data_IF_552678446476
#
_entry.id   IF_552678446476
#
_cell.length_a   1.000
_cell.length_b   1.000
_cell.length_c   1.000
_cell.angle_alpha   90.00
_cell.angle_beta   90.00
_cell.angle_gamma   90.00
#
_symmetry.space_group_name_H-M   'P 1'
#
loop_
_entity.id
_entity.type
_entity.pdbx_description
1 polymer ?
#
# COMPACT_ATOMS: atom_id res chain seq x y z
N UNK A 1 43.40 40.65 9.55
CA UNK A 1 42.63 40.70 8.07
C UNK A 1 40.68 39.98 8.26
N UNK A 2 40.15 41.16 7.35
CA UNK A 2 38.63 40.73 7.73
C UNK A 2 38.91 39.49 6.78
N UNK A 3 37.01 38.64 7.00
CA UNK A 3 36.63 38.02 6.40
C UNK A 3 35.47 38.18 6.29
N UNK A 4 34.82 39.22 5.37
CA UNK A 4 33.23 39.01 5.28
C UNK A 4 33.34 39.38 3.91
N UNK A 5 31.75 38.79 3.62
CA UNK A 5 31.39 38.66 1.88
C UNK A 5 32.02 37.38 1.23
N UNK A 6 30.97 36.55 1.15
CA UNK A 6 30.34 35.79 -0.17
C UNK A 6 29.35 34.49 0.12
N UNK A 7 28.02 35.08 0.89
CA UNK A 7 27.08 33.98 0.41
C UNK A 7 26.18 35.02 0.33
N UNK A 8 25.46 35.46 -0.97
CA UNK A 8 24.22 36.11 -1.74
C UNK A 8 23.75 35.03 -2.12
N UNK A 9 22.64 34.60 -1.72
CA UNK A 9 21.29 34.22 -2.23
C UNK A 9 20.56 33.55 -1.49
N UNK A 10 18.94 33.81 -1.03
CA UNK A 10 18.05 33.64 0.01
C UNK A 10 17.72 32.25 0.20
N UNK A 11 17.86 31.91 0.95
CA UNK A 11 17.09 30.22 0.97
C UNK A 11 15.63 31.08 1.81
N UNK A 12 14.49 29.83 1.29
CA UNK A 12 13.46 29.74 1.78
C UNK A 12 13.47 29.91 3.39
N UNK A 13 12.98 30.82 4.10
CA UNK A 13 13.09 30.44 5.44
C UNK A 13 12.16 29.30 5.20
N UNK A 14 12.10 28.27 6.73
CA UNK A 14 11.51 27.34 7.29
C UNK A 14 9.94 27.71 7.45
N UNK A 15 8.92 27.45 7.47
CA UNK A 15 7.92 27.95 7.75
C UNK A 15 8.05 27.24 9.50
N UNK A 16 7.30 28.06 10.33
CA UNK A 16 7.71 27.66 11.83
C UNK A 16 6.36 26.43 11.82
N UNK A 17 7.23 25.20 12.29
CA UNK A 17 6.31 24.26 12.73
C UNK A 17 5.56 24.58 13.41
N UNK A 18 4.76 24.71 14.07
CA UNK A 18 3.78 24.82 15.81
C UNK A 18 3.60 23.63 15.89
N UNK A 19 4.84 22.99 16.63
CA UNK A 19 4.29 21.92 17.84
C UNK A 19 3.56 22.94 18.76
N UNK A 20 2.19 22.08 18.59
CA UNK A 20 0.98 22.29 20.08
C UNK A 20 1.57 22.17 20.90
N UNK A 21 1.88 22.24 22.08
CA UNK A 21 2.24 22.06 22.84
C UNK A 21 1.16 21.79 23.94
N UNK A 22 0.96 20.87 24.21
CA UNK A 22 -0.97 20.60 24.95
C UNK A 22 -1.70 19.78 24.66
N UNK A 23 -1.60 18.77 24.51
CA UNK A 23 -2.65 17.26 24.16
C UNK A 23 -1.97 16.24 24.81
N UNK A 24 -2.59 15.13 25.48
CA UNK A 24 -2.84 14.26 26.30
C UNK A 24 -1.95 13.16 24.48
N UNK A 25 -0.86 12.37 24.99
CA UNK A 25 -0.25 11.67 24.24
C UNK A 25 -1.63 11.03 23.33
N UNK A 26 -2.21 11.49 22.04
CA UNK A 26 -3.02 10.12 21.66
C UNK A 26 -1.88 9.18 21.18
N UNK A 27 -2.95 8.08 21.56
CA UNK A 27 -2.35 6.70 21.01
C UNK A 27 -3.12 6.56 19.13
N UNK A 28 -1.82 7.08 18.88
CA UNK A 28 -2.31 6.91 17.25
C UNK A 28 -2.50 5.40 17.03
N UNK A 29 -3.57 5.65 16.47
CA UNK A 29 -4.07 3.84 15.90
C UNK A 29 -3.40 3.62 14.98
N UNK A 30 -2.94 2.44 14.74
CA UNK A 30 -1.91 1.50 13.64
C UNK A 30 -2.15 1.53 12.36
N UNK A 31 -3.72 1.61 12.27
CA UNK A 31 -4.47 1.95 11.10
C UNK A 31 -5.47 3.06 11.17
N UNK A 32 -6.80 3.45 10.35
CA UNK A 32 -8.02 4.47 9.81
C UNK A 32 -8.61 3.68 9.03
N UNK A 33 -9.67 4.19 9.20
CA UNK A 33 -10.95 3.66 8.25
C UNK A 33 -11.69 5.26 7.87
N UNK A 34 -11.94 5.39 6.81
CA UNK A 34 -12.78 6.63 6.49
C UNK A 34 -13.62 5.65 5.67
N UNK A 35 -14.81 6.38 6.21
CA UNK A 35 -16.31 5.60 5.84
C UNK A 35 -17.00 6.62 4.64
N UNK A 36 -17.05 5.99 3.14
CA UNK A 36 -18.44 7.21 2.60
C UNK A 36 -19.53 7.38 3.32
N UNK A 37 -19.89 8.35 2.85
CA UNK A 37 -21.31 9.15 3.15
C UNK A 37 -22.53 8.24 2.25
N UNK A 38 -22.32 7.78 1.10
CA UNK A 38 -22.85 6.88 0.66
C UNK A 38 -22.19 5.84 0.04
N UNK A 39 -22.31 4.62 0.81
CA UNK A 39 -21.57 2.84 1.00
C UNK A 39 -21.97 2.63 -0.49
N UNK A 40 -20.97 2.07 -1.28
CA UNK A 40 -20.48 1.10 -2.28
C UNK A 40 -19.82 -0.30 -2.02
N UNK A 41 -19.57 -1.11 -2.61
CA UNK A 41 -19.14 -2.31 -2.28
C UNK A 41 -17.56 -2.94 -2.58
N UNK A 42 -16.90 -1.71 -2.00
CA UNK A 42 -16.02 -1.31 -2.65
C UNK A 42 -15.01 -0.35 -1.33
N UNK A 43 -14.07 -1.23 -0.95
CA UNK A 43 -13.28 -1.34 0.05
C UNK A 43 -11.89 -1.12 -0.91
N UNK A 44 -11.15 -0.23 -0.66
CA UNK A 44 -9.78 0.61 -0.70
C UNK A 44 -8.82 0.39 -0.06
N UNK A 45 -7.71 -0.61 0.02
CA UNK A 45 -6.91 -1.00 0.81
C UNK A 45 -5.75 -0.23 1.09
N UNK A 46 -5.24 0.34 1.62
CA UNK A 46 -3.39 1.13 1.34
C UNK A 46 -2.62 0.51 2.69
N UNK A 47 -2.37 -0.65 2.51
CA UNK A 47 -1.57 -1.21 3.83
C UNK A 47 0.00 -0.54 4.13
N UNK A 48 0.32 0.14 3.07
CA UNK A 48 1.88 0.76 3.26
C UNK A 48 2.65 1.80 3.11
N UNK A 49 1.69 2.93 2.74
CA UNK A 49 1.87 4.59 3.29
C UNK A 49 2.29 4.79 4.45
N UNK A 50 1.73 3.91 5.79
CA UNK A 50 2.78 4.38 6.58
C UNK A 50 4.01 4.59 7.13
N UNK A 51 3.97 5.70 7.68
CA UNK A 51 5.48 5.79 8.57
C UNK A 51 5.82 5.56 9.93
N UNK A 52 4.94 5.79 10.54
CA UNK A 52 4.76 5.46 11.73
C UNK A 52 5.61 4.10 12.53
N UNK A 53 6.89 4.38 13.42
CA UNK A 53 7.32 3.25 14.07
C UNK A 53 6.62 3.66 15.56
N UNK A 54 6.05 2.91 16.54
CA UNK A 54 6.34 3.38 17.64
C UNK A 54 7.32 2.94 18.51
N UNK A 55 7.48 3.41 19.51
CA UNK A 55 8.97 3.74 20.05
C UNK A 55 9.46 1.93 20.36
N UNK A 56 8.74 0.92 20.97
CA UNK A 56 8.96 -0.24 21.48
C UNK A 56 9.29 -0.75 20.25
N UNK A 57 9.03 -0.69 19.01
CA UNK A 57 9.80 -1.16 17.68
C UNK A 57 10.36 -0.28 16.87
N UNK A 58 10.58 1.40 17.21
CA UNK A 58 12.04 1.87 16.52
C UNK A 58 12.96 1.38 17.57
N UNK A 59 13.02 0.89 18.69
CA UNK A 59 14.30 0.43 19.63
C UNK A 59 15.40 -0.82 18.94
N UNK A 60 14.09 -1.66 18.24
CA UNK A 60 14.55 -2.50 17.32
C UNK A 60 15.49 -2.40 15.79
N UNK A 61 14.69 -0.88 15.62
CA UNK A 61 15.19 -1.07 14.19
C UNK A 61 16.79 -0.05 14.23
N UNK A 62 17.66 -0.13 13.38
CA UNK A 62 18.59 0.30 13.02
C UNK A 62 18.80 0.14 11.58
N UNK A 63 17.53 0.52 10.54
CA UNK A 63 17.46 1.01 9.01
C UNK A 63 17.89 2.95 9.08
N UNK A 64 18.71 2.62 8.22
CA UNK A 64 18.52 4.06 7.91
C UNK A 64 17.40 5.09 7.91
N UNK A 65 17.39 6.30 8.49
CA UNK A 65 15.69 6.96 8.52
C UNK A 65 15.53 7.17 7.18
N UNK A 66 16.00 7.61 6.17
CA UNK A 66 15.45 7.69 4.54
C UNK A 66 15.03 6.15 4.10
N UNK A 67 15.01 5.01 4.59
CA UNK A 67 14.47 3.69 4.12
C UNK A 67 13.04 3.08 4.59
N UNK A 68 12.90 4.34 5.79
CA UNK A 68 11.57 4.39 6.25
C UNK A 68 10.68 4.77 5.17
N UNK A 69 10.88 6.39 4.35
CA UNK A 69 10.24 6.23 3.42
C UNK A 69 9.96 5.92 2.26
N UNK A 70 11.50 5.66 1.68
CA UNK A 70 12.01 4.73 0.87
C UNK A 70 11.64 3.58 0.45
N UNK A 71 10.88 2.54 1.31
CA UNK A 71 10.34 1.14 1.30
C UNK A 71 9.00 1.09 1.56
N UNK A 72 8.40 2.60 1.83
CA UNK A 72 6.71 2.75 1.81
C UNK A 72 6.31 3.35 0.70
N UNK A 73 5.12 2.91 0.11
CA UNK A 73 4.39 3.64 -0.92
C UNK A 73 3.92 4.91 -0.80
N UNK A 74 4.59 5.88 -0.17
CA UNK A 74 4.24 7.09 -0.16
C UNK A 74 3.59 7.76 -1.44
N UNK A 75 2.16 8.86 -0.55
CA UNK A 75 1.33 8.97 -0.95
C UNK A 75 0.31 8.15 -1.67
N UNK A 76 0.56 7.33 -1.36
CA UNK A 76 -0.54 5.97 -1.65
C UNK A 76 -2.25 6.47 -1.64
N UNK A 77 -2.39 6.45 -0.41
CA UNK A 77 -2.98 7.12 0.75
C UNK A 77 -3.78 8.53 0.44
N UNK A 78 -2.90 9.54 0.04
CA UNK A 78 -3.37 10.55 -0.51
C UNK A 78 -3.74 10.58 -2.30
N UNK A 79 -3.22 9.55 -2.87
CA UNK A 79 -3.70 9.18 -4.32
C UNK A 79 -5.76 8.44 -4.05
N UNK A 80 -5.53 8.02 -3.44
CA UNK A 80 -6.84 7.57 -2.90
C UNK A 80 -7.38 8.02 -2.23
N UNK A 81 -7.39 9.12 -1.61
CA UNK A 81 -8.32 9.93 -0.76
C UNK A 81 -9.47 10.27 -0.71
N UNK A 82 -9.67 10.13 -2.47
CA UNK A 82 -10.82 10.96 -2.12
C UNK A 82 -12.11 9.70 -2.96
N UNK A 83 -11.58 8.17 -2.48
CA UNK A 83 -12.39 6.87 -2.63
C UNK A 83 -13.93 7.24 -1.46
N UNK A 84 -13.54 7.79 -0.47
CA UNK A 84 -15.01 8.12 0.26
C UNK A 84 -16.19 8.69 -0.72
N UNK A 85 -15.36 9.73 -1.51
CA UNK A 85 -16.61 10.66 -2.19
C UNK A 85 -16.88 9.82 -3.15
N UNK A 86 -16.80 9.08 -3.66
CA UNK A 86 -16.84 7.67 -4.91
C UNK A 86 -17.33 7.08 -4.22
N UNK A 87 -17.40 6.88 -2.70
CA UNK A 87 -18.54 5.84 -2.11
C UNK A 87 -17.93 4.37 -1.65
N UNK A 88 -16.37 4.32 -1.50
CA UNK A 88 -15.68 3.18 -1.38
C UNK A 88 -15.06 3.57 0.32
N UNK A 89 -15.56 2.67 1.19
CA UNK A 89 -14.49 2.94 2.34
C UNK A 89 -12.98 2.64 2.36
N UNK A 90 -12.12 3.72 2.58
CA UNK A 90 -11.00 3.44 2.77
C UNK A 90 -10.32 2.92 3.65
N UNK A 91 -9.48 2.08 3.66
CA UNK A 91 -8.51 1.10 5.17
C UNK A 91 -7.27 1.83 4.55
N UNK A 92 -6.53 2.65 5.68
CA UNK A 92 -5.07 3.30 5.93
C UNK A 92 -4.27 2.78 6.66
N UNK A 93 -3.61 1.68 6.37
CA UNK A 93 -2.33 1.69 7.87
C UNK A 93 -1.59 3.30 7.91
N UNK A 94 -1.26 3.41 8.90
CA UNK A 94 -0.45 4.47 9.28
C UNK A 94 0.81 3.74 9.95
N UNK A 95 1.09 2.80 10.47
CA UNK A 95 2.27 1.90 10.53
C UNK A 95 2.89 1.65 9.56
N UNK A 96 4.47 1.61 9.47
CA UNK A 96 4.96 1.59 8.68
C UNK A 96 5.88 -0.25 8.41
N UNK A 97 5.57 -0.31 7.06
CA UNK A 97 6.18 -1.87 7.12
C UNK A 97 7.14 -2.42 7.40
N UNK A 98 8.00 -1.97 7.83
CA UNK A 98 9.41 -2.20 8.92
C UNK A 98 8.80 -2.55 10.21
N UNK A 99 7.54 -1.48 10.75
CA UNK A 99 7.23 -2.81 12.04
C UNK A 99 6.73 -4.13 11.80
N UNK A 100 5.73 -4.23 10.40
CA UNK A 100 4.80 -5.39 10.13
C UNK A 100 4.33 -5.25 8.77
N UNK A 101 4.77 -6.00 7.66
CA UNK A 101 4.14 -5.75 6.73
C UNK A 101 2.52 -6.52 6.49
N UNK A 102 1.67 -5.36 6.38
CA UNK A 102 0.13 -5.95 6.39
C UNK A 102 0.06 -6.77 5.40
N UNK A 103 0.74 -6.71 4.13
CA UNK A 103 0.49 -7.29 2.42
C UNK A 103 1.15 -9.04 2.93
N UNK A 104 2.07 -9.25 3.55
CA UNK A 104 2.32 -10.37 3.88
C UNK A 104 1.18 -11.46 4.90
N UNK A 105 1.38 -13.06 4.90
CA UNK A 105 0.72 -14.03 5.64
C UNK A 105 1.84 -13.35 7.20
N UNK A 106 0.75 -14.13 8.02
CA UNK A 106 1.53 -14.03 8.98
C UNK A 106 2.16 -15.38 9.12
N UNK A 107 2.38 -16.20 8.31
CA UNK A 107 2.89 -17.74 8.37
C UNK A 107 4.49 -16.46 7.62
N UNK A 108 4.88 -16.01 7.11
CA UNK A 108 5.87 -15.61 6.44
C UNK A 108 6.90 -14.83 7.23
N UNK A 109 6.76 -15.36 8.18
CA UNK A 109 8.12 -15.19 9.53
C UNK A 109 9.71 -15.54 8.68
N UNK A 110 10.25 -15.14 8.19
CA UNK A 110 11.85 -15.20 8.15
C UNK A 110 13.03 -15.63 9.57
N UNK A 111 13.81 -16.65 9.36
CA UNK A 111 14.33 -17.50 9.74
C UNK A 111 15.83 -16.59 10.66
N UNK A 112 15.58 -15.94 10.25
CA UNK A 112 16.80 -14.88 10.26
C UNK A 112 16.12 -13.05 10.69
N UNK A 113 14.74 -13.25 10.62
CA UNK A 113 14.30 -11.64 11.35
C UNK A 113 13.58 -12.15 12.64
N UNK A 114 13.02 -13.15 12.88
CA UNK A 114 12.54 -13.41 14.50
C UNK A 114 13.55 -14.84 14.44
N UNK A 115 13.42 -14.75 16.39
CA UNK A 115 13.71 -16.03 17.08
C UNK A 115 12.95 -17.01 16.82
N UNK A 116 13.12 -18.34 16.32
CA UNK A 116 11.79 -19.55 16.43
C UNK A 116 11.04 -19.17 14.78
N UNK A 117 11.70 -18.14 13.84
CA UNK A 117 10.79 -18.05 12.33
C UNK A 117 10.42 -19.37 11.89
N UNK A 118 10.43 -19.13 10.35
CA UNK A 118 10.23 -20.06 9.65
C UNK A 118 11.29 -20.52 9.06
N UNK A 119 11.53 -21.76 8.45
CA UNK A 119 12.53 -22.29 7.85
C UNK A 119 13.17 -21.41 6.45
N UNK A 120 12.28 -20.73 5.73
CA UNK A 120 12.30 -19.62 4.68
C UNK A 120 13.54 -18.57 4.95
N UNK A 121 14.22 -18.32 3.94
CA UNK A 121 14.56 -16.73 4.03
C UNK A 121 13.64 -15.91 3.44
N UNK A 122 13.52 -15.12 3.95
CA UNK A 122 12.68 -14.25 3.20
C UNK A 122 13.16 -12.48 3.96
N UNK A 123 13.95 -12.08 3.56
CA UNK A 123 14.54 -10.78 3.42
C UNK A 123 13.22 -9.30 3.57
N UNK A 124 12.58 -9.53 3.22
CA UNK A 124 11.49 -8.76 2.71
C UNK A 124 9.58 -9.07 3.50
N UNK A 125 9.85 -10.51 4.13
CA UNK A 125 9.07 -11.48 4.77
C UNK A 125 7.96 -10.27 5.73
N UNK A 126 6.73 -10.66 6.97
CA UNK A 126 5.96 -10.45 7.79
C UNK A 126 6.87 -9.42 8.50
N UNK A 127 7.66 -9.63 8.86
CA UNK A 127 8.89 -8.52 9.52
C UNK A 127 10.22 -8.61 8.58
N UNK A 128 10.36 -7.50 8.21
CA UNK A 128 11.07 -7.10 7.06
C UNK A 128 12.84 -6.98 8.03
N UNK A 129 13.72 -8.25 7.74
CA UNK A 129 15.00 -7.86 8.34
C UNK A 129 15.89 -7.17 7.12
N UNK A 130 16.00 -6.92 6.05
CA UNK A 130 16.57 -6.30 4.65
C UNK A 130 15.76 -4.98 3.97
N UNK A 131 16.13 -3.69 4.48
CA UNK A 131 15.75 -3.04 3.37
C UNK A 131 15.06 -2.68 2.12
N UNK A 132 14.92 -2.51 1.13
CA UNK A 132 15.09 -2.45 -0.70
C UNK A 132 15.99 -2.26 -1.23
N UNK A 133 17.38 -1.17 -0.72
CA UNK A 133 18.77 -1.43 -0.77
C UNK A 133 19.85 -2.29 0.06
N UNK A 134 19.23 -3.10 0.81
CA UNK A 134 19.86 -4.01 1.12
C UNK A 134 20.27 -3.79 2.58
N UNK A 135 20.38 -2.65 3.19
CA UNK A 135 20.61 -2.31 4.87
C UNK A 135 19.68 -3.17 5.58
N UNK A 136 20.02 -3.39 6.85
CA UNK A 136 19.81 -4.03 7.86
C UNK A 136 18.89 -3.39 8.19
N UNK A 137 17.41 -4.02 8.61
CA UNK A 137 16.40 -2.92 9.59
C UNK A 137 16.56 -3.03 10.80
N UNK A 138 16.82 -4.41 11.28
CA UNK A 138 16.99 -4.43 12.51
C UNK A 138 18.44 -4.97 13.07
N UNK A 139 18.59 -4.49 14.38
CA UNK A 139 19.50 -4.34 15.20
C UNK A 139 20.01 -6.10 15.48
N UNK A 140 18.91 -7.11 15.83
CA UNK A 140 19.30 -8.80 16.19
C UNK A 140 18.08 -8.79 15.56
N UNK A 141 17.91 -10.55 15.87
CA UNK A 141 16.70 -11.12 15.44
C UNK A 141 15.48 -10.66 16.89
N UNK A 142 14.48 -10.24 16.25
CA UNK A 142 13.21 -9.89 17.31
C UNK A 142 12.85 -11.19 17.94
N UNK A 143 13.16 -11.45 19.40
CA UNK A 143 12.24 -12.84 20.05
C UNK A 143 10.68 -12.41 19.97
N UNK A 144 10.40 -13.62 20.27
CA UNK A 144 8.78 -13.99 19.98
C UNK A 144 7.93 -13.45 20.11
N UNK A 145 8.47 -12.77 21.93
CA UNK A 145 7.70 -11.87 22.26
C UNK A 145 7.27 -10.25 21.62
N UNK A 146 8.53 -10.16 20.86
CA UNK A 146 7.68 -8.40 20.13
C UNK A 146 7.33 -8.84 18.70
N UNK A 147 7.27 -9.68 18.27
CA UNK A 147 6.69 -10.50 17.24
C UNK A 147 5.01 -10.27 17.67
N UNK A 148 4.75 -11.37 18.45
CA UNK A 148 3.44 -11.23 19.30
C UNK A 148 2.96 -9.92 19.45
N UNK A 149 3.40 -9.10 20.06
CA UNK A 149 3.07 -8.11 20.41
C UNK A 149 2.49 -6.75 19.07
N UNK A 150 3.68 -7.48 17.67
CA UNK A 150 3.19 -6.50 16.74
C UNK A 150 1.89 -6.96 16.43
N UNK A 151 2.01 -8.44 16.53
CA UNK A 151 0.78 -9.18 15.71
C UNK A 151 -0.53 -9.11 16.38
N UNK A 152 -0.71 -9.23 17.74
CA UNK A 152 -1.81 -8.81 18.60
C UNK A 152 -2.03 -7.30 18.67
N UNK A 153 -1.28 -6.27 18.15
CA UNK A 153 -1.53 -4.97 18.45
C UNK A 153 -1.60 -3.77 17.45
N UNK A 154 -0.93 -4.85 16.34
CA UNK A 154 -1.30 -3.85 15.00
C UNK A 154 -1.57 -5.00 13.47
N UNK A 155 -1.06 -6.39 13.50
CA UNK A 155 -1.22 -7.05 12.22
C UNK A 155 -2.99 -7.58 12.34
N UNK A 156 -3.16 -8.41 13.39
CA UNK A 156 -4.29 -9.02 13.53
C UNK A 156 -5.61 -8.07 13.90
N UNK A 157 -5.81 -7.12 14.61
CA UNK A 157 -6.66 -5.81 14.56
C UNK A 157 -7.03 -5.22 13.09
N UNK A 158 -5.97 -4.86 12.17
CA UNK A 158 -5.92 -4.26 10.94
C UNK A 158 -6.66 -5.70 10.07
N UNK A 159 -6.17 -6.96 10.00
CA UNK A 159 -6.82 -8.03 8.95
C UNK A 159 -8.42 -8.03 9.99
N UNK A 160 -8.58 -8.14 10.85
CA UNK A 160 -9.52 -8.39 11.32
C UNK A 160 -10.65 -7.49 10.49
N UNK A 161 -10.34 -6.06 10.76
CA UNK A 161 -11.33 -5.22 10.62
C UNK A 161 -11.28 -5.21 8.72
N UNK A 162 -10.61 -5.75 8.13
CA UNK A 162 -10.33 -5.48 6.55
C UNK A 162 -11.74 -6.76 6.30
N UNK A 163 -11.22 -7.81 7.16
CA UNK A 163 -12.12 -9.03 7.13
C UNK A 163 -13.56 -8.62 7.62
N UNK A 164 -13.69 -7.80 7.98
CA UNK A 164 -15.70 -7.21 8.74
C UNK A 164 -16.07 -6.47 7.78
N UNK A 165 -15.18 -5.06 6.90
CA UNK A 165 -15.41 -4.57 6.13
C UNK A 165 -15.97 -5.32 4.87
N UNK A 166 -15.25 -6.59 4.86
CA UNK A 166 -15.23 -6.77 3.16
C UNK A 166 -16.41 -7.68 3.36
N UNK A 167 -17.01 -8.38 4.68
CA UNK A 167 -17.99 -9.22 5.06
C UNK A 167 -19.58 -8.58 5.16
N UNK A 168 -19.16 -7.29 5.42
CA UNK A 168 -20.34 -6.42 5.27
C UNK A 168 -21.09 -5.90 4.44
N UNK A 169 -19.53 -5.21 3.44
CA UNK A 169 -19.94 -5.18 2.05
C UNK A 169 -21.16 -6.26 1.37
N UNK A 170 -20.07 -7.01 1.36
CA UNK A 170 -20.94 -8.73 0.24
C UNK A 170 -22.45 -8.67 1.48
N UNK A 171 -22.26 -9.01 2.62
CA UNK A 171 -23.64 -8.79 3.35
C UNK A 171 -24.65 -7.77 2.98
N UNK A 172 -24.43 -6.64 2.47
CA UNK A 172 -25.48 -6.01 2.30
C UNK A 172 -25.40 -5.58 0.62
N UNK A 173 -24.42 -6.02 -0.09
CA UNK A 173 -24.53 -5.54 -2.37
C UNK A 173 -24.46 -6.93 -2.47
N UNK A 174 -24.74 -8.45 -1.76
CA UNK A 174 -24.17 -9.02 -2.32
C UNK A 174 -23.10 -9.61 -3.05
N UNK A 175 -22.21 -8.49 -3.00
CA UNK A 175 -20.52 -8.32 -3.32
C UNK A 175 -19.56 -7.83 -3.05
N UNK A 176 -18.39 -8.21 -2.65
CA UNK A 176 -17.31 -7.01 -2.40
C UNK A 176 -16.29 -6.67 -3.04
N UNK A 177 -15.71 -5.68 -3.05
CA UNK A 177 -14.69 -5.38 -3.89
C UNK A 177 -13.48 -4.96 -3.03
N UNK A 178 -12.04 -5.34 -3.29
CA UNK A 178 -10.48 -5.00 -2.67
C UNK A 178 -10.14 -4.55 -3.61
N UNK A 179 -9.68 -3.10 -3.51
CA UNK A 179 -8.77 -2.51 -4.78
C UNK A 179 -7.45 -2.09 -3.47
N UNK A 180 -6.54 -3.05 -3.57
CA UNK A 180 -5.26 -2.85 -2.80
C UNK A 180 -4.06 -2.42 -3.51
N UNK A 181 -4.00 -0.94 -3.05
CA UNK A 181 -3.61 -0.11 -3.61
C UNK A 181 -1.82 0.24 -3.19
N UNK A 182 -0.84 0.10 -4.30
CA UNK A 182 0.41 0.28 -4.14
C UNK A 182 1.29 0.91 -4.93
N UNK A 183 2.26 1.31 -4.10
CA UNK A 183 3.12 1.95 -5.76
C UNK A 183 4.53 1.54 -5.65
N UNK A 184 5.24 1.28 -6.87
CA UNK A 184 5.73 0.37 -7.24
C UNK A 184 7.75 1.43 -7.71
N UNK A 185 8.57 1.15 -7.11
CA UNK A 185 9.89 1.34 -7.91
C UNK A 185 9.70 1.37 -9.10
N UNK A 186 10.18 2.53 -10.02
CA UNK A 186 9.75 3.14 -11.48
C UNK A 186 10.87 1.94 -12.34
N UNK A 187 11.90 1.43 -12.27
CA UNK A 187 13.32 0.66 -12.70
C UNK A 187 13.07 -1.16 -12.16
N UNK A 188 13.31 -1.84 -12.29
CA UNK A 188 14.06 -2.98 -11.55
C UNK A 188 15.25 -2.45 -11.66
N UNK A 189 16.24 -3.61 -10.41
CA UNK A 189 17.05 -3.58 -9.64
C UNK A 189 18.32 -4.45 -10.51
N UNK A 190 19.02 -3.55 -11.39
CA UNK A 190 19.72 -4.94 -12.07
C UNK A 190 20.39 -5.91 -11.30
N UNK A 191 20.63 -7.02 -11.51
CA UNK A 191 20.99 -8.44 -11.73
C UNK A 191 22.22 -8.83 -12.79
N UNK A 192 21.71 -7.89 -13.59
CA UNK A 192 23.05 -8.34 -14.96
C UNK A 192 22.94 -7.21 -15.83
N UNK A 193 24.06 -7.26 -16.22
CA UNK A 193 25.02 -5.92 -17.30
C UNK A 193 23.56 -6.37 -18.72
N UNK A 194 22.71 -5.20 -18.65
CA UNK A 194 21.87 -4.69 -19.65
C UNK A 194 20.97 -3.72 -19.55
N UNK A 195 19.95 -3.44 -20.59
CA UNK A 195 19.20 -1.91 -20.32
C UNK A 195 18.03 -2.53 -19.62
N UNK A 196 17.97 -1.84 -18.16
CA UNK A 196 17.03 -2.25 -17.11
C UNK A 196 15.45 -2.28 -17.96
N UNK A 197 14.39 -2.41 -18.45
CA UNK A 197 13.16 -2.02 -18.97
C UNK A 197 12.64 -1.29 -18.09
N UNK A 198 12.14 -0.43 -18.37
CA UNK A 198 11.35 0.56 -17.33
C UNK A 198 9.92 -0.26 -16.92
N UNK A 199 9.30 -0.42 -15.79
CA UNK A 199 7.97 -1.23 -15.42
C UNK A 199 6.96 -0.74 -16.40
N UNK A 200 5.86 -1.04 -16.56
CA UNK A 200 4.73 -0.37 -16.95
C UNK A 200 4.41 0.19 -15.98
N UNK A 201 3.42 1.28 -16.17
CA UNK A 201 3.04 2.36 -15.38
C UNK A 201 1.72 2.11 -14.42
N UNK A 202 0.92 1.11 -14.59
CA UNK A 202 0.49 -0.06 -13.83
C UNK A 202 0.83 -1.45 -13.81
N UNK A 203 0.46 -1.82 -12.91
CA UNK A 203 0.49 -3.09 -12.85
C UNK A 203 -0.68 -3.62 -11.39
N UNK A 204 -1.78 -4.16 -12.34
CA UNK A 204 -2.55 -5.75 -12.12
C UNK A 204 -2.29 -6.87 -11.30
N UNK A 205 -1.89 -6.85 -9.88
CA UNK A 205 -1.95 -7.92 -9.25
C UNK A 205 -3.42 -8.85 -9.17
N UNK A 206 -3.45 -9.96 -9.55
CA UNK A 206 -4.51 -10.80 -9.55
C UNK A 206 -4.65 -11.76 -9.27
N UNK A 207 -3.39 -12.90 -9.06
CA UNK A 207 -3.26 -13.73 -9.39
C UNK A 207 -3.34 -14.55 -10.11
N UNK A 208 -3.36 -14.38 -11.27
CA UNK A 208 -3.40 -15.20 -13.00
C UNK A 208 -4.97 -14.85 -12.79
N UNK A 209 -5.34 -13.96 -12.59
CA UNK A 209 -7.15 -13.77 -13.01
C UNK A 209 -7.82 -14.67 -12.47
N UNK A 210 -7.15 -15.12 -10.88
CA UNK A 210 -8.11 -16.06 -9.96
C UNK A 210 -8.37 -15.14 -8.63
N UNK A 211 -8.12 -14.22 -8.42
CA UNK A 211 -8.38 -13.34 -7.13
C UNK A 211 -9.75 -12.66 -7.52
N UNK A 212 -10.35 -12.24 -8.89
CA UNK A 212 -11.09 -11.33 -9.44
C UNK A 212 -11.96 -12.03 -10.43
N UNK A 213 -13.51 -11.31 -10.85
CA UNK A 213 -13.84 -11.78 -11.55
C UNK A 213 -13.33 -11.10 -13.59
N UNK A 214 -13.36 -11.65 -14.01
CA UNK A 214 -12.72 -11.43 -15.47
C UNK A 214 -13.11 -9.98 -16.11
N UNK A 215 -14.25 -9.71 -15.89
CA UNK A 215 -15.15 -8.29 -15.73
C UNK A 215 -14.58 -6.97 -14.93
N UNK A 216 -14.02 -7.23 -14.12
CA UNK A 216 -13.74 -6.18 -12.94
C UNK A 216 -11.89 -6.06 -13.44
N UNK A 217 -11.64 -7.15 -13.53
CA UNK A 217 -10.05 -6.97 -14.33
C UNK A 217 -10.06 -6.86 -15.73
N UNK A 218 -11.08 -6.84 -16.68
CA UNK A 218 -11.06 -6.00 -17.75
C UNK A 218 -11.20 -4.22 -17.66
N UNK A 219 -12.28 -3.84 -16.48
CA UNK A 219 -12.52 -2.76 -16.18
C UNK A 219 -11.03 -1.88 -15.50
N UNK A 220 -10.62 -2.49 -15.03
CA UNK A 220 -9.27 -1.97 -14.65
C UNK A 220 -8.60 -1.46 -15.69
N UNK A 221 -8.44 -2.46 -16.64
CA UNK A 221 -7.52 -2.65 -18.22
C UNK A 221 -8.12 -1.53 -19.06
N UNK A 222 -9.20 -1.11 -18.75
CA UNK A 222 -10.09 -0.30 -19.64
C UNK A 222 -9.87 1.16 -19.61
N UNK A 223 -9.89 1.22 -17.87
CA UNK A 223 -9.62 2.43 -17.43
C UNK A 223 -8.03 3.02 -17.68
N UNK A 224 -7.20 1.60 -17.42
CA UNK A 224 -5.90 2.81 -17.68
C UNK A 224 -5.47 2.81 -18.76
N UNK A 225 -5.97 2.05 -20.13
CA UNK A 225 -5.72 2.33 -21.60
C UNK A 225 -6.41 3.80 -21.75
N UNK A 226 -7.88 4.22 -21.47
CA UNK A 226 -8.42 5.18 -22.03
C UNK A 226 -7.42 6.64 -21.04
N UNK A 227 -6.30 6.52 -21.12
CA UNK A 227 -5.03 6.86 -20.10
C UNK A 227 -4.55 7.29 -20.83
N UNK A 228 -4.01 6.26 -21.55
CA UNK A 228 -2.52 5.90 -21.92
C UNK A 228 -1.94 5.64 -21.46
N UNK A 229 -2.27 4.81 -20.50
CA UNK A 229 -1.08 4.11 -19.48
C UNK A 229 -0.82 2.80 -19.65
N UNK A 230 0.65 2.48 -19.71
CA UNK A 230 1.08 1.32 -20.04
C UNK A 230 0.74 0.17 -18.98
N UNK A 231 0.05 -0.97 -19.36
CA UNK A 231 0.32 -2.21 -18.50
C UNK A 231 0.42 -3.41 -18.66
N UNK A 232 0.69 -4.29 -17.43
CA UNK A 232 1.26 -5.46 -17.46
C UNK A 232 0.50 -5.91 -16.04
N UNK A 233 -0.01 -7.25 -16.66
CA UNK A 233 -0.82 -8.73 -15.64
C UNK A 233 0.75 -8.63 -14.85
N UNK A 234 0.36 -9.27 -13.22
CA UNK A 234 1.09 -10.17 -12.70
C UNK A 234 2.42 -10.13 -12.75
N UNK A 235 2.98 -9.16 -13.28
CA UNK A 235 4.73 -9.02 -13.79
C UNK A 235 5.05 -7.59 -13.11
N UNK A 236 5.82 -7.33 -12.19
CA UNK A 236 6.39 -8.77 -10.92
C UNK A 236 5.49 -8.89 -10.10
N UNK A 237 4.15 -8.10 -10.26
CA UNK A 237 3.60 -8.12 -9.05
C UNK A 237 1.89 -8.75 -9.01
N UNK A 238 2.41 -10.07 -8.91
CA UNK A 238 0.90 -11.01 -8.98
C UNK A 238 -0.30 -10.62 -7.76
N UNK A 239 0.12 -9.79 -7.13
CA UNK A 239 -0.82 -9.59 -6.19
C UNK A 239 -0.63 -10.19 -4.81
N UNK A 240 -0.51 -9.53 -3.87
CA UNK A 240 0.23 -9.63 -2.51
C UNK A 240 -0.50 -10.44 -1.48
N UNK A 241 -0.45 -10.76 -0.38
CA UNK A 241 -1.31 -11.41 0.74
C UNK A 241 -3.19 -10.84 0.62
N UNK A 242 -3.04 -9.80 0.86
CA UNK A 242 -4.60 -9.38 0.84
C UNK A 242 -4.65 -9.74 -0.49
N UNK A 243 -4.80 -9.59 -1.91
CA UNK A 243 -5.47 -10.22 -2.74
C UNK A 243 -5.09 -11.34 -2.98
N UNK A 244 -4.45 -12.57 -2.44
CA UNK A 244 -4.36 -14.15 -2.35
C UNK A 244 -5.29 -14.54 -1.67
N UNK A 245 -5.17 -13.61 -0.50
CA UNK A 245 -6.38 -14.27 0.78
C UNK A 245 -8.05 -13.99 0.34
N UNK A 246 -8.00 -12.85 0.60
CA UNK A 246 -9.49 -11.99 0.38
C UNK A 246 -10.48 -12.22 -0.94
N UNK A 247 -9.44 -12.21 -1.98
CA UNK A 247 -9.80 -12.45 -3.62
C UNK A 247 -10.69 -14.45 -3.69
N UNK A 248 -11.71 -14.61 -3.35
CA UNK A 248 -12.08 -15.19 -3.21
C UNK A 248 -14.02 -15.46 -4.39
N UNK A 249 -14.07 -15.09 -5.60
CA UNK A 249 -14.68 -14.99 -6.91
C UNK A 249 -15.83 -15.71 -6.61
N UNK A 250 -15.91 -16.90 -6.05
CA UNK A 250 -16.40 -17.68 -6.01
C UNK A 250 -17.57 -17.63 -4.88
N UNK A 251 -16.75 -16.94 -3.73
CA UNK A 251 -17.36 -16.63 -2.34
C UNK A 251 -17.94 -15.10 -2.85
N UNK A 252 -18.02 -14.25 -4.17
CA UNK A 252 -18.51 -13.10 -4.37
C UNK A 252 -17.52 -11.79 -3.63
N UNK A 253 -16.46 -12.60 -3.25
CA UNK A 253 -15.04 -11.16 -2.95
C UNK A 253 -14.39 -11.34 -3.97
N UNK A 254 -14.47 -10.05 -4.73
CA UNK A 254 -12.95 -9.82 -5.57
C UNK A 254 -11.93 -8.88 -5.30
N UNK A 255 -10.63 -9.32 -5.23
CA UNK A 255 -9.89 -8.49 -5.08
C UNK A 255 -8.68 -8.21 -6.20
N UNK A 256 -8.30 -7.16 -6.26
CA UNK A 256 -7.23 -6.66 -7.63
C UNK A 256 -6.42 -5.94 -6.78
N UNK A 257 -4.84 -6.30 -7.01
CA UNK A 257 -3.78 -5.05 -6.53
C UNK A 257 -3.77 -4.33 -7.34
N UNK A 258 -3.11 -2.86 -7.36
CA UNK A 258 -2.88 -2.13 -8.38
C UNK A 258 -1.27 -1.28 -7.56
N UNK A 259 -0.52 -1.26 -8.37
CA UNK A 259 1.01 -1.08 -8.35
C UNK A 259 0.87 0.01 -9.33
N UNK A 260 1.39 1.28 -9.08
CA UNK A 260 1.36 3.09 -9.81
C UNK A 260 3.26 2.90 -9.27
N UNK A 261 3.40 2.90 -10.71
CA UNK A 261 4.84 3.75 -10.90
C UNK A 261 4.79 4.68 -10.43
N UNK A 262 6.12 4.60 -9.58
CA UNK A 262 6.40 6.21 -8.65
C UNK A 262 6.51 7.17 -9.45
N UNK A 263 7.51 6.96 -10.59
CA UNK A 263 7.66 8.17 -11.54
C UNK A 263 6.36 9.10 -12.05
N UNK A 264 5.14 8.21 -11.75
CA UNK A 264 3.66 9.24 -12.57
C UNK A 264 3.41 10.15 -11.56
N UNK A 265 4.06 10.24 -9.97
CA UNK A 265 3.64 10.78 -9.10
C UNK A 265 4.70 11.51 -7.90
N UNK A 266 5.85 11.11 -8.14
CA UNK A 266 7.29 11.53 -7.20
C UNK A 266 8.27 11.19 -7.87
N UNK A 267 9.33 12.05 -7.31
CA UNK A 267 10.87 11.55 -7.62
C UNK A 267 11.63 10.68 -6.77
N UNK A 268 11.88 9.63 -7.18
CA UNK A 268 12.10 8.50 -6.19
C UNK A 268 14.06 8.59 -5.51
N UNK A 269 14.64 9.64 -5.77
CA UNK A 269 15.67 9.87 -5.40
C UNK A 269 15.36 10.84 -4.15
N UNK A 270 14.79 11.95 -4.34
CA UNK A 270 14.43 13.42 -3.67
C UNK A 270 13.15 12.71 -1.93
N UNK A 271 12.83 12.26 -3.04
CA UNK A 271 11.58 11.64 -2.16
C UNK A 271 10.17 12.98 -2.17
N UNK A 272 10.60 13.66 -3.23
CA UNK A 272 9.38 14.77 -3.81
C UNK A 272 8.67 14.37 -4.73
N UNK A 273 7.26 15.14 -4.30
CA UNK A 273 6.16 15.24 -4.82
C UNK A 273 6.68 15.63 -5.87
N UNK A 274 5.98 15.28 -7.22
CA UNK A 274 5.64 16.17 -8.37
C UNK A 274 4.32 16.37 -8.69
N UNK A 275 3.96 17.54 -7.88
CA UNK A 275 2.45 18.03 -7.87
C UNK A 275 1.35 17.73 -9.43
N UNK A 276 1.98 17.89 -10.20
CA UNK A 276 0.93 17.48 -11.90
C UNK A 276 1.08 15.98 -11.92
N UNK A 277 1.78 14.76 -11.51
CA UNK A 277 1.81 13.93 -11.57
C UNK A 277 0.80 13.51 -10.77
N UNK A 278 0.83 13.59 -9.83
CA UNK A 278 0.68 13.60 -7.96
C UNK A 278 -1.10 14.05 -8.74
N UNK A 279 -1.61 15.09 -8.98
CA UNK A 279 -2.77 15.47 -9.17
C UNK A 279 -4.10 14.61 -10.58
N UNK A 280 -2.51 13.84 -11.72
CA UNK A 280 -3.18 13.22 -12.60
C UNK A 280 -3.58 11.63 -11.98
N UNK A 281 -2.35 11.29 -10.90
CA UNK A 281 -2.39 10.03 -9.97
C UNK A 281 -3.98 9.91 -9.51
N UNK A 282 -3.89 10.92 -8.74
CA UNK A 282 -5.47 11.01 -7.84
C UNK A 282 -6.64 11.33 -8.48
N UNK A 283 -6.51 11.57 -9.49
CA UNK A 283 -7.59 11.53 -10.57
C UNK A 283 -7.97 9.97 -11.05
N UNK A 284 -6.58 8.99 -11.19
CA UNK A 284 -7.09 8.13 -11.50
C UNK A 284 -7.60 7.42 -10.33
N UNK A 285 -7.09 7.13 -9.15
CA UNK A 285 -7.41 6.78 -8.66
C UNK A 285 -9.24 7.02 -8.23
N UNK A 286 -9.39 8.36 -8.09
CA UNK A 286 -10.72 8.59 -7.56
C UNK A 286 -11.86 8.16 -8.99
N UNK A 287 -11.62 8.19 -10.09
CA UNK A 287 -11.90 7.66 -11.25
C UNK A 287 -12.17 6.26 -12.05
N UNK A 288 -11.33 5.52 -11.01
CA UNK A 288 -11.15 4.07 -10.71
C UNK A 288 -12.31 3.93 -10.30
N UNK A 289 -12.24 4.21 -8.98
CA UNK A 289 -13.42 3.80 -7.64
C UNK A 289 -14.52 4.40 -8.30
N UNK A 290 -14.85 5.32 -9.08
CA UNK A 290 -16.47 6.12 -8.96
C UNK A 290 -16.91 4.71 -9.80
N UNK A 291 -16.15 4.22 -11.37
CA UNK A 291 -16.67 3.28 -12.63
C UNK A 291 -16.60 1.70 -11.38
N UNK A 292 -16.33 1.70 -10.97
CA UNK A 292 -15.86 0.02 -9.91
C UNK A 292 -17.10 0.36 -8.89
N UNK A 293 -17.56 1.20 -8.36
CA UNK A 293 -18.69 1.70 -7.64
C UNK A 293 -20.18 2.10 -8.09
N UNK A 294 -19.88 2.09 -9.44
CA UNK A 294 -21.36 2.67 -10.76
C UNK A 294 -22.21 1.41 -10.33
N UNK A 295 -23.38 1.93 -10.28
CA UNK A 295 -24.91 0.92 -10.38
C UNK A 295 -24.92 -0.19 -11.24
N UNK A 296 -24.57 0.56 -12.82
CA UNK A 296 -24.35 -0.35 -14.00
C UNK A 296 -23.20 -1.22 -13.99
N UNK A 297 -22.19 -1.05 -13.34
CA UNK A 297 -21.07 -1.80 -13.61
C UNK A 297 -21.80 -2.83 -12.55
N UNK A 298 -22.08 -2.71 -11.13
CA UNK A 298 -21.78 -3.42 -10.36
C UNK A 298 -23.55 -4.60 -10.52
N UNK A 299 -24.62 -3.81 -11.17
CA UNK A 299 -25.53 -4.83 -11.43
C UNK A 299 -24.98 -5.96 -12.45
N UNK A 300 -24.13 -5.93 -13.20
CA UNK A 300 -23.27 -6.71 -14.42
C UNK A 300 -21.95 -7.87 -13.20
N UNK A 301 -21.66 -7.17 -12.89
CA UNK A 301 -20.98 -7.84 -11.29
C UNK A 301 -21.87 -8.97 -10.94
N UNK A 302 -22.92 -8.70 -10.09
CA UNK A 302 -23.73 -9.04 -9.29
C UNK A 302 -24.20 -10.63 -10.37
N UNK A 303 -24.90 -10.11 -11.03
CA UNK A 303 -25.45 -10.87 -12.78
C UNK A 303 -24.29 -12.13 -13.32
N UNK A 304 -22.88 -11.89 -12.90
CA UNK A 304 -21.86 -13.51 -12.60
C UNK A 304 -22.05 -14.41 -12.36
N UNK A 305 -23.07 -15.32 -13.18
CA UNK A 305 -22.70 -16.97 -12.09
C UNK A 305 -21.45 -17.30 -11.54
N UNK A 306 -21.50 -17.96 -10.01
CA UNK A 306 -20.61 -18.13 -9.76
C UNK A 306 -19.86 -19.61 -9.73
N UNK A 307 -20.37 -19.95 -11.25
CA UNK A 307 -19.92 -21.11 -11.70
C UNK A 307 -18.90 -20.90 -13.21
N UNK A 308 -17.53 -21.16 -12.62
CA UNK A 308 -16.62 -21.79 -13.28
C UNK A 308 -15.40 -22.38 -12.74
#
# INVERSE_FOLDING_TARGET
MRWAECVGDAMPTPLPVRLGMGKSAQVLSAFEVIEPRRESPVVVEVPHAGLYLDPESLAWTVAPARSIGRDADLHVDALFADAPEAGATLLVARTSRLVVDLNRSESDVDCEAVEGGGMQHWPRGLIWRLTTDGDAVLSRRLPREELERRLSGIYRPYHARLAELLARKRARFGVAVLLCAHSMPSVARSGHAGAIPARADIVPGTRGRTSAAGLLIDEVDRHCRERGLSVRHDDPYRGGFSTAHYGRPDQRVHAVQIEIARRLYMDEQSLGLDTQGFDAMREFGRTLVTRLASPEFLERLRQLDVTA
#
